data_IF_638546012174
#
_entry.id   IF_638546012174
#
_cell.length_a   1.000
_cell.length_b   1.000
_cell.length_c   1.000
_cell.angle_alpha   90.00
_cell.angle_beta   90.00
_cell.angle_gamma   90.00
#
_symmetry.space_group_name_H-M   'P 1'
#
loop_
_entity.id
_entity.type
_entity.pdbx_description
1 polymer ?
#
# COMPACT_ATOMS: atom_id res chain seq x y z
N UNK A 1 25.39 -15.60 -13.01
CA UNK A 1 25.10 -14.93 -13.91
C UNK A 1 24.42 -13.66 -13.89
N UNK A 2 24.87 -12.01 -14.05
CA UNK A 2 24.37 -11.42 -14.12
C UNK A 2 22.97 -11.01 -14.71
N UNK A 3 21.52 -10.40 -14.39
CA UNK A 3 20.75 -9.95 -15.25
C UNK A 3 20.21 -9.21 -16.68
N UNK A 4 21.82 -9.28 -17.09
CA UNK A 4 22.19 -8.66 -18.61
C UNK A 4 21.95 -9.20 -20.03
N UNK A 5 21.84 -11.29 -19.75
CA UNK A 5 21.74 -11.77 -20.81
C UNK A 5 20.45 -12.00 -21.66
N UNK A 6 19.53 -11.58 -20.93
CA UNK A 6 17.95 -11.36 -21.75
C UNK A 6 17.52 -10.63 -22.39
N UNK A 7 18.33 -9.64 -23.35
CA UNK A 7 17.51 -8.45 -23.69
C UNK A 7 16.35 -8.21 -23.86
N UNK A 8 15.77 -9.61 -24.21
CA UNK A 8 13.78 -9.26 -24.10
C UNK A 8 13.50 -9.11 -22.69
N UNK A 9 13.84 -9.26 -21.79
CA UNK A 9 13.25 -9.42 -20.43
C UNK A 9 13.82 -7.99 -20.10
N UNK A 10 14.77 -7.21 -20.26
CA UNK A 10 15.19 -5.77 -20.00
C UNK A 10 13.86 -4.72 -20.64
N UNK A 11 13.92 -5.71 -22.04
CA UNK A 11 12.87 -4.46 -22.58
C UNK A 11 11.50 -4.86 -22.14
N UNK A 12 11.02 -5.97 -21.75
CA UNK A 12 9.90 -6.44 -21.41
C UNK A 12 9.69 -5.31 -19.95
N UNK A 13 10.66 -5.39 -19.14
CA UNK A 13 10.46 -4.45 -17.99
C UNK A 13 10.52 -2.77 -18.56
N UNK A 14 11.12 -2.10 -19.15
CA UNK A 14 11.14 -0.69 -19.53
C UNK A 14 10.31 -0.77 -20.14
N UNK A 15 9.35 -1.38 -20.92
CA UNK A 15 7.64 -1.35 -21.67
C UNK A 15 6.82 -1.17 -20.37
N UNK A 16 6.77 -1.97 -19.58
CA UNK A 16 5.95 -1.89 -17.83
C UNK A 16 6.42 -0.80 -17.17
N UNK A 17 7.44 -0.12 -17.32
CA UNK A 17 7.66 1.21 -16.28
C UNK A 17 7.33 2.46 -17.30
N UNK A 18 7.60 1.73 -18.77
CA UNK A 18 6.90 3.32 -19.24
C UNK A 18 5.52 3.31 -19.08
N UNK A 19 4.95 2.23 -19.86
CA UNK A 19 3.06 2.41 -19.08
C UNK A 19 2.83 2.81 -17.67
N UNK A 20 3.37 2.35 -17.02
CA UNK A 20 3.74 2.84 -15.66
C UNK A 20 3.50 4.02 -14.98
N UNK A 21 4.49 4.30 -15.94
CA UNK A 21 4.81 6.05 -16.20
C UNK A 21 3.57 7.06 -16.67
N UNK A 22 2.97 6.40 -17.55
CA UNK A 22 1.77 6.84 -18.35
C UNK A 22 0.74 6.71 -17.90
N UNK A 23 0.47 6.16 -16.79
CA UNK A 23 -0.82 6.16 -15.64
C UNK A 23 -1.41 4.41 -16.41
N UNK A 24 -1.15 4.10 -17.09
CA UNK A 24 -1.52 2.69 -17.45
C UNK A 24 -1.13 1.29 -16.92
N UNK A 25 -1.47 1.18 -15.77
CA UNK A 25 -1.18 0.31 -14.86
C UNK A 25 -1.24 -1.19 -15.36
N UNK A 26 -2.55 -1.45 -16.26
CA UNK A 26 -3.17 -2.52 -16.66
C UNK A 26 -1.75 -3.48 -17.45
N UNK A 27 -1.12 -2.38 -18.73
CA UNK A 27 -0.57 -2.92 -19.59
C UNK A 27 0.99 -3.01 -18.84
N UNK A 28 1.22 -2.19 -17.62
CA UNK A 28 2.08 -2.60 -17.33
C UNK A 28 2.18 -3.90 -16.50
N UNK A 29 0.79 -3.89 -15.79
CA UNK A 29 1.17 -5.16 -15.02
C UNK A 29 1.49 -6.62 -15.46
N UNK A 30 0.58 -6.16 -17.09
CA UNK A 30 0.86 -7.59 -18.15
C UNK A 30 2.13 -7.92 -18.43
N UNK A 31 3.07 -6.36 -18.39
CA UNK A 31 4.82 -6.51 -18.93
C UNK A 31 5.67 -7.04 -17.87
N UNK A 32 5.21 -6.20 -16.45
CA UNK A 32 5.83 -7.05 -15.03
C UNK A 32 5.40 -8.57 -14.93
N UNK A 33 4.43 -8.93 -15.14
CA UNK A 33 3.78 -10.43 -15.18
C UNK A 33 4.82 -11.19 -16.09
N UNK A 34 4.92 -11.02 -17.31
CA UNK A 34 5.78 -11.52 -18.19
C UNK A 34 7.38 -12.04 -18.07
N UNK A 35 7.83 -10.78 -17.27
CA UNK A 35 9.38 -10.31 -16.63
C UNK A 35 9.31 -11.49 -15.64
N UNK A 36 8.24 -11.46 -14.64
CA UNK A 36 7.87 -12.63 -13.69
C UNK A 36 7.94 -14.11 -13.63
N UNK A 37 6.95 -14.20 -14.85
CA UNK A 37 6.91 -15.69 -15.16
C UNK A 37 8.22 -16.18 -16.16
N UNK A 38 9.30 -16.07 -16.66
CA UNK A 38 10.39 -15.78 -17.08
C UNK A 38 11.34 -15.71 -15.77
N UNK A 39 11.74 -14.66 -15.33
CA UNK A 39 12.44 -14.23 -13.80
C UNK A 39 11.51 -14.23 -12.67
N UNK A 40 11.40 -15.15 -11.86
CA UNK A 40 10.93 -14.85 -10.34
C UNK A 40 11.73 -14.26 -9.75
N UNK A 41 13.28 -14.12 -10.11
CA UNK A 41 14.36 -13.49 -8.79
C UNK A 41 14.12 -12.29 -9.06
N UNK A 42 13.37 -11.44 -10.08
CA UNK A 42 13.64 -10.65 -11.16
C UNK A 42 13.05 -9.14 -9.65
N UNK A 43 13.88 -8.64 -8.42
CA UNK A 43 13.43 -7.82 -7.33
C UNK A 43 12.99 -6.46 -7.98
N UNK A 44 13.13 -6.27 -9.09
CA UNK A 44 13.14 -4.72 -9.75
C UNK A 44 11.47 -5.16 -10.43
N UNK A 45 11.42 -6.04 -10.75
CA UNK A 45 9.73 -6.08 -11.26
C UNK A 45 8.76 -6.42 -10.09
N UNK A 46 8.99 -7.12 -9.43
CA UNK A 46 8.34 -6.97 -7.88
C UNK A 46 8.18 -5.60 -7.27
N UNK A 47 9.31 -4.84 -7.54
CA UNK A 47 8.91 -3.34 -7.12
C UNK A 47 7.95 -2.79 -7.83
N UNK A 48 8.21 -2.97 -9.02
CA UNK A 48 7.41 -1.97 -10.07
C UNK A 48 5.79 -2.46 -10.43
N UNK A 49 5.66 -3.93 -10.24
CA UNK A 49 4.28 -4.68 -9.94
C UNK A 49 3.62 -3.74 -8.69
N UNK A 50 4.39 -3.90 -7.49
CA UNK A 50 3.93 -2.87 -6.13
C UNK A 50 3.28 -1.64 -6.81
N UNK A 51 4.15 -0.84 -7.65
CA UNK A 51 3.80 0.34 -7.82
C UNK A 51 2.23 0.64 -8.63
N UNK A 52 1.42 -0.63 -9.39
CA UNK A 52 0.65 -0.22 -10.13
C UNK A 52 -0.65 -1.14 -9.78
N UNK A 53 -0.53 -1.52 -8.25
CA UNK A 53 -1.50 -2.95 -7.49
C UNK A 53 -1.91 -1.70 -6.77
N UNK A 54 -3.10 -1.33 -6.61
CA UNK A 54 -4.21 -0.86 -6.20
C UNK A 54 -4.52 -1.17 -4.18
N UNK A 55 -4.24 -2.51 -4.51
CA UNK A 55 -5.08 -3.18 -3.17
C UNK A 55 -3.31 -3.14 -2.02
N UNK A 56 -3.47 -2.41 -1.09
CA UNK A 56 -2.31 -2.01 0.05
C UNK A 56 -1.88 -3.09 0.58
N UNK A 57 -2.43 -4.47 0.85
CA UNK A 57 -2.13 -5.57 0.88
C UNK A 57 -1.09 -6.48 -0.33
N UNK A 58 -1.50 -6.32 -1.24
CA UNK A 58 -0.96 -6.65 -2.44
C UNK A 58 0.40 -5.86 -2.75
N UNK A 59 0.54 -4.56 -2.22
CA UNK A 59 1.57 -3.66 -3.04
C UNK A 59 2.70 -4.05 -1.27
N UNK A 60 2.02 -4.80 -0.43
CA UNK A 60 2.95 -4.67 1.03
C UNK A 60 3.64 -6.25 0.59
N UNK A 61 2.52 -7.25 -0.09
CA UNK A 61 3.32 -8.66 -0.66
C UNK A 61 4.32 -8.67 -1.61
N UNK A 62 4.28 -8.03 -2.44
CA UNK A 62 5.01 -7.53 -3.45
C UNK A 62 6.57 -7.50 -3.24
N UNK A 63 6.34 -5.81 -2.23
CA UNK A 63 8.00 -5.72 -1.87
C UNK A 63 8.24 -6.07 -0.87
N UNK A 64 7.68 -7.01 0.11
CA UNK A 64 8.15 -8.12 1.05
C UNK A 64 8.91 -9.14 -0.07
N UNK A 65 8.46 -9.78 -0.61
CA UNK A 65 8.90 -10.78 -2.09
C UNK A 65 10.01 -10.20 -2.76
N UNK A 66 9.96 -8.88 -3.06
CA UNK A 66 11.43 -8.37 -3.32
C UNK A 66 12.59 -8.22 -2.97
N UNK A 67 12.10 -8.00 -1.04
CA UNK A 67 13.21 -7.71 -0.11
C UNK A 67 13.52 -9.43 -0.03
N UNK A 68 12.92 -10.37 0.19
CA UNK A 68 13.13 -11.68 -0.04
C UNK A 68 14.40 -12.18 -1.27
N UNK A 69 13.71 -11.51 -1.76
CA UNK A 69 14.86 -12.18 -2.96
C UNK A 69 16.15 -11.35 -3.19
N UNK A 70 16.18 -9.79 -2.85
CA UNK A 70 16.94 -8.84 -2.27
C UNK A 70 16.79 -7.88 -1.30
N UNK A 71 17.53 -8.17 -0.26
CA UNK A 71 17.51 -7.43 1.16
C UNK A 71 18.14 -6.38 0.89
N UNK A 72 19.00 -6.15 -0.33
CA UNK A 72 19.81 -4.61 -0.25
C UNK A 72 19.16 -4.25 -1.25
N UNK A 73 17.87 -4.31 -1.43
CA UNK A 73 16.61 -3.19 -2.57
C UNK A 73 16.32 -2.51 -1.82
N UNK A 74 16.88 -0.80 -1.76
CA UNK A 74 16.77 0.26 -1.02
C UNK A 74 15.34 0.90 -1.51
N UNK A 75 15.29 0.36 -2.96
CA UNK A 75 13.20 0.96 -3.76
C UNK A 75 11.76 0.41 -2.44
N UNK A 76 12.60 -0.60 -2.42
CA UNK A 76 11.59 -1.99 -1.56
C UNK A 76 11.37 -1.22 -0.24
N UNK A 77 12.41 -0.88 0.55
CA UNK A 77 12.68 -0.74 1.94
C UNK A 77 11.96 0.46 1.95
N UNK A 78 12.45 1.55 0.95
CA UNK A 78 11.61 3.07 1.30
C UNK A 78 10.33 2.78 0.83
N UNK A 79 9.83 1.83 0.03
CA UNK A 79 7.98 1.85 -0.28
C UNK A 79 7.46 1.34 0.81
N UNK A 80 7.38 0.14 2.05
CA UNK A 80 7.61 -0.36 2.83
C UNK A 80 7.21 0.59 3.81
N UNK A 81 8.19 1.28 4.33
CA UNK A 81 8.11 2.39 5.39
C UNK A 81 7.36 3.18 4.95
N UNK A 82 7.27 3.65 3.53
CA UNK A 82 6.04 4.51 3.42
C UNK A 82 4.30 3.88 3.53
N UNK A 83 4.36 2.80 3.52
CA UNK A 83 3.15 1.78 3.29
C UNK A 83 3.08 1.47 5.07
N UNK A 84 3.60 1.73 5.29
CA UNK A 84 3.33 1.10 7.67
C UNK A 84 3.25 2.79 8.15
N UNK A 85 3.88 3.47 7.54
CA UNK A 85 3.11 5.07 8.09
C UNK A 85 1.96 5.47 7.60
N UNK A 86 1.61 5.12 6.73
CA UNK A 86 0.10 5.57 6.01
C UNK A 86 -1.37 4.57 6.92
N UNK A 87 -0.50 3.70 7.57
CA UNK A 87 -1.43 2.56 7.93
C UNK A 87 -1.54 2.92 9.73
N UNK A 88 -0.97 3.64 10.05
CA UNK A 88 -0.97 3.54 11.87
C UNK A 88 -1.79 4.87 11.61
N UNK A 89 -1.97 5.99 10.74
CA UNK A 89 -2.82 6.85 10.55
C UNK A 89 -4.00 6.54 10.05
N UNK A 90 -4.67 6.07 9.37
CA UNK A 90 -5.57 5.57 9.61
C UNK A 90 -6.44 4.29 9.93
N UNK A 91 -5.63 3.51 10.67
CA UNK A 91 -6.22 2.72 12.08
C UNK A 91 -6.44 3.40 13.17
N UNK A 92 -5.82 4.82 13.54
CA UNK A 92 -5.97 5.34 14.85
C UNK A 92 -7.74 6.47 14.54
N UNK A 93 -7.65 6.43 13.45
CA UNK A 93 -9.41 7.71 13.35
C UNK A 93 -10.29 6.92 13.50
N UNK A 94 -10.74 5.65 13.54
CA UNK A 94 -11.22 4.92 14.03
C UNK A 94 -12.02 5.40 15.44
N UNK A 95 -11.28 4.89 16.22
CA UNK A 95 -11.28 4.79 17.70
C UNK A 95 -11.61 6.23 17.92
N UNK A 96 -11.42 7.17 17.54
CA UNK A 96 -11.70 8.78 18.26
C UNK A 96 -13.11 9.16 17.95
N UNK A 97 -13.63 8.71 16.85
CA UNK A 97 -15.15 9.22 16.58
C UNK A 97 -16.26 8.68 17.41
N UNK A 98 -16.16 7.45 17.99
CA UNK A 98 -16.92 6.63 19.04
C UNK A 98 -16.81 6.97 20.19
N UNK A 99 -15.40 8.27 21.23
CA UNK A 99 -15.39 8.21 21.80
C UNK A 99 -15.79 9.32 22.49
N UNK A 100 -15.85 10.52 21.16
CA UNK A 100 -16.22 11.55 20.62
C UNK A 100 -18.23 11.31 21.35
N UNK A 101 -18.64 10.43 20.38
CA UNK A 101 -19.92 10.68 20.28
C UNK A 101 -20.68 9.80 21.52
N UNK A 102 -19.91 9.18 22.30
CA UNK A 102 -20.38 8.57 23.97
C UNK A 102 -20.21 9.86 24.89
N UNK A 103 -19.02 10.54 24.92
CA UNK A 103 -19.31 12.17 25.22
C UNK A 103 -20.41 13.03 25.35
N UNK A 104 -20.24 12.93 24.18
CA UNK A 104 -21.90 13.84 23.84
C UNK A 104 -23.16 13.18 24.22
N UNK A 105 -23.31 12.52 24.10
CA UNK A 105 -24.69 12.14 24.72
C UNK A 105 -24.47 11.70 26.13
N UNK A 106 -23.67 11.30 26.81
CA UNK A 106 -23.36 11.43 28.23
C UNK A 106 -23.51 13.01 28.75
N UNK A 107 -23.23 13.81 28.65
CA UNK A 107 -23.43 15.59 28.43
C UNK A 107 -24.84 15.82 27.98
N UNK A 108 -25.44 15.68 27.35
CA UNK A 108 -26.81 15.58 26.50
C UNK A 108 -28.02 14.87 27.73
N UNK A 109 -27.82 13.92 27.93
CA UNK A 109 -28.22 12.93 29.27
C UNK A 109 -28.26 13.91 30.49
N UNK A 110 -27.32 14.37 30.89
CA UNK A 110 -26.98 14.51 32.30
C UNK A 110 -27.82 16.54 32.49
N UNK A 111 -27.83 17.07 31.05
CA UNK A 111 -28.44 18.45 30.95
C UNK A 111 -29.97 17.82 31.01
N UNK A 112 -30.52 16.84 30.33
CA UNK A 112 -31.78 16.98 30.58
C UNK A 112 -31.93 16.14 31.69
N UNK A 113 -31.79 15.66 32.45
CA UNK A 113 -31.51 15.11 33.92
C UNK A 113 -31.95 16.41 34.73
N UNK A 114 -30.61 17.15 34.95
CA UNK A 114 -31.03 18.54 35.73
C UNK A 114 -31.82 19.32 35.46
N UNK A 115 -32.68 19.81 33.90
CA UNK A 115 -33.26 20.23 33.84
C UNK A 115 -34.76 19.58 34.31
N UNK A 116 -35.01 18.27 34.36
CA UNK A 116 -36.61 17.39 34.38
C UNK A 116 -36.47 17.87 36.32
N UNK A 117 -35.34 17.68 37.01
CA UNK A 117 -35.23 17.70 38.08
C UNK A 117 -35.62 19.36 38.57
N UNK A 118 -34.84 20.28 38.32
CA UNK A 118 -35.69 21.61 38.47
C UNK A 118 -37.01 22.35 37.81
N UNK A 119 -37.66 21.56 36.79
CA UNK A 119 -39.09 21.39 36.35
C UNK A 119 -39.88 20.86 37.46
N UNK A 120 -39.65 19.78 38.16
CA UNK A 120 -40.50 19.21 38.56
C UNK A 120 -40.88 19.98 40.62
#
# INVERSE_FOLDING_TARGET
MSNADNPNLENLLQMGITAAKQGNHDAARLFFKQVLDEDKKNDRAWVWMASVVDDPVKRQQYLETALKINPSNKSARKLLRTLSRKRSVKEQRTLMLGVIFVLTILVVAALFCVLALVLR
#
